data_IF_575030345709
#
_entry.id   IF_575030345709
#
_cell.length_a   1.000
_cell.length_b   1.000
_cell.length_c   1.000
_cell.angle_alpha   90.00
_cell.angle_beta   90.00
_cell.angle_gamma   90.00
#
_symmetry.space_group_name_H-M   'P 1'
#
loop_
_entity.id
_entity.type
_entity.pdbx_description
1 polymer ?
#
# COMPACT_ATOMS: atom_id res chain seq x y z
N UNK A 1 -4.22 -18.65 3.71
CA UNK A 1 -4.80 -17.37 4.61
C UNK A 1 -5.69 -17.58 5.59
N UNK A 2 -6.32 -17.14 6.66
CA UNK A 2 -7.62 -17.13 6.74
C UNK A 2 -7.88 -15.61 7.40
N UNK A 3 -9.34 -15.61 7.06
CA UNK A 3 -9.95 -14.73 8.14
C UNK A 3 -11.05 -14.91 8.57
N UNK A 4 -11.21 -14.47 10.39
CA UNK A 4 -12.26 -14.81 11.04
C UNK A 4 -12.76 -13.46 11.34
N UNK A 5 -14.78 -14.01 10.85
CA UNK A 5 -15.40 -12.32 11.20
C UNK A 5 -16.14 -13.28 11.75
N UNK A 6 -17.30 -12.61 12.28
CA UNK A 6 -18.62 -11.95 12.77
C UNK A 6 -19.84 -11.94 12.04
N UNK A 7 -20.63 -12.95 11.35
CA UNK A 7 -21.72 -12.94 10.45
C UNK A 7 -22.64 -13.65 10.95
N UNK A 8 -23.97 -12.42 11.27
CA UNK A 8 -25.07 -13.14 11.76
C UNK A 8 -25.24 -13.65 13.24
N UNK A 9 -24.30 -13.07 13.51
CA UNK A 9 -24.24 -13.88 15.67
C UNK A 9 -23.44 -15.59 15.56
N UNK A 10 -22.97 -15.73 14.09
CA UNK A 10 -21.73 -16.89 14.28
C UNK A 10 -20.35 -16.57 13.58
N UNK A 11 -19.50 -17.21 14.28
CA UNK A 11 -18.02 -16.64 14.10
C UNK A 11 -17.70 -17.21 12.65
N UNK A 12 -17.42 -16.86 11.94
CA UNK A 12 -17.03 -17.76 10.40
C UNK A 12 -15.56 -17.29 10.14
N UNK A 13 -14.95 -18.63 9.98
CA UNK A 13 -13.22 -18.42 9.25
C UNK A 13 -13.64 -18.87 7.94
N UNK A 14 -13.13 -17.52 7.08
CA UNK A 14 -12.61 -17.86 5.64
C UNK A 14 -11.35 -17.83 5.41
N UNK A 15 -10.95 -19.59 5.15
CA UNK A 15 -9.64 -19.74 4.60
C UNK A 15 -9.66 -19.46 2.84
N UNK A 16 -8.32 -19.26 2.69
CA UNK A 16 -8.15 -18.78 1.17
C UNK A 16 -6.75 -19.67 0.78
N UNK A 17 -6.12 -20.47 -0.31
CA UNK A 17 -4.62 -20.41 -0.42
C UNK A 17 -4.28 -19.55 -0.93
N UNK A 18 -2.96 -19.22 -0.14
CA UNK A 18 -1.99 -18.43 0.05
C UNK A 18 -0.57 -18.36 -1.13
N UNK A 19 -0.18 -18.13 -1.73
CA UNK A 19 0.63 -18.63 -2.73
C UNK A 19 2.10 -19.04 -1.85
N UNK A 20 2.19 -18.49 -0.42
CA UNK A 20 3.27 -18.75 0.64
C UNK A 20 2.79 -18.09 1.75
N UNK A 21 3.83 -18.32 2.44
CA UNK A 21 3.97 -18.15 4.05
C UNK A 21 4.09 -16.45 4.35
N UNK A 22 5.02 -16.46 3.36
CA UNK A 22 5.82 -14.68 3.24
C UNK A 22 4.33 -13.73 2.67
N UNK A 23 3.86 -14.31 1.57
CA UNK A 23 2.72 -13.77 0.94
C UNK A 23 1.38 -13.25 1.87
N UNK A 24 1.63 -14.57 2.73
CA UNK A 24 0.49 -14.56 3.99
C UNK A 24 0.48 -13.40 5.06
N UNK A 25 2.17 -13.46 5.74
CA UNK A 25 2.62 -12.61 6.55
C UNK A 25 2.50 -10.67 5.77
N UNK A 26 3.09 -10.56 4.64
CA UNK A 26 2.39 -9.68 4.27
C UNK A 26 0.59 -8.83 3.64
N UNK A 27 0.21 -9.95 3.64
CA UNK A 27 -1.56 -9.48 4.11
C UNK A 27 -2.07 -8.91 5.03
N UNK A 28 -1.38 -9.70 6.00
CA UNK A 28 -1.80 -9.38 7.89
C UNK A 28 -0.95 -8.12 8.38
N UNK A 29 0.00 -7.84 7.14
CA UNK A 29 0.97 -6.58 7.58
C UNK A 29 0.14 -5.58 7.62
N UNK A 30 -0.30 -5.52 5.92
CA UNK A 30 -1.05 -4.75 4.66
C UNK A 30 -2.07 -4.35 6.29
N UNK A 31 -3.40 -5.36 6.38
CA UNK A 31 -4.52 -5.10 6.92
C UNK A 31 -4.12 -4.40 8.44
N UNK A 32 -2.56 -5.18 9.04
CA UNK A 32 -2.52 -4.24 10.47
C UNK A 32 -2.36 -2.75 10.25
N UNK A 33 -1.52 -2.81 9.07
CA UNK A 33 -1.11 -1.34 8.60
C UNK A 33 -1.98 -0.06 8.48
N UNK A 34 -3.27 -0.85 7.34
CA UNK A 34 -4.37 0.12 7.32
C UNK A 34 -5.17 0.45 8.60
N UNK A 35 -5.33 -0.80 9.27
CA UNK A 35 -5.65 -0.36 11.20
C UNK A 35 -5.23 0.33 11.79
N UNK A 36 -3.64 0.52 11.96
CA UNK A 36 -2.93 1.03 13.05
C UNK A 36 -2.79 2.68 12.42
N UNK A 37 -2.10 2.25 11.01
CA UNK A 37 -1.09 3.78 10.52
C UNK A 37 -2.16 4.48 9.50
N UNK A 38 -3.66 4.27 9.89
CA UNK A 38 -4.34 4.49 8.71
C UNK A 38 -3.86 4.80 7.24
N UNK A 39 -3.23 4.34 6.42
CA UNK A 39 -2.62 3.98 5.22
C UNK A 39 -3.75 3.76 4.19
N UNK A 40 -4.53 5.01 3.93
CA UNK A 40 -5.95 4.62 3.31
C UNK A 40 -5.47 4.70 1.85
N UNK A 41 -4.21 5.07 1.30
CA UNK A 41 -3.61 5.60 0.02
C UNK A 41 -2.66 4.30 -0.41
N UNK A 42 -3.71 3.24 -1.24
CA UNK A 42 -3.17 2.61 -1.91
C UNK A 42 -1.99 3.17 -3.00
N UNK A 43 -2.28 4.47 -3.64
CA UNK A 43 -1.57 5.16 -4.47
C UNK A 43 -0.17 4.92 -3.46
N UNK A 44 0.17 5.49 -2.15
CA UNK A 44 1.46 5.52 -1.57
C UNK A 44 1.85 4.35 -1.56
N UNK A 45 0.62 3.02 -1.18
CA UNK A 45 1.99 1.98 -1.18
C UNK A 45 2.48 1.86 -1.99
N UNK A 46 2.00 1.32 -3.71
CA UNK A 46 1.72 1.00 -4.59
C UNK A 46 3.45 1.61 -5.57
N UNK A 47 3.07 3.29 -4.83
CA UNK A 47 3.92 3.95 -6.19
C UNK A 47 4.98 4.85 -5.03
N UNK A 48 5.59 4.14 -4.07
CA UNK A 48 6.47 4.88 -3.78
C UNK A 48 7.54 5.97 -4.22
N UNK A 49 7.35 5.50 -5.31
CA UNK A 49 8.91 6.99 -6.37
C UNK A 49 8.03 7.85 -6.41
N UNK A 50 6.86 8.14 -6.82
CA UNK A 50 5.67 8.72 -7.31
C UNK A 50 6.49 8.50 -9.17
N UNK A 51 6.41 7.19 -10.02
CA UNK A 51 6.20 6.94 -10.94
C UNK A 51 4.73 6.94 -11.69
N UNK A 52 3.96 6.82 -10.86
CA UNK A 52 2.67 7.02 -11.82
C UNK A 52 1.69 8.10 -11.44
N UNK A 53 1.35 8.59 -13.19
CA UNK A 53 0.87 9.74 -13.40
C UNK A 53 -0.69 9.70 -13.16
N UNK A 54 -1.42 11.00 -12.54
CA UNK A 54 -2.65 10.88 -12.82
C UNK A 54 -3.84 10.12 -13.46
N UNK A 55 -3.06 9.71 -14.66
CA UNK A 55 -3.70 8.82 -16.20
C UNK A 55 -3.39 7.73 -16.07
N UNK A 56 -2.18 7.21 -15.87
CA UNK A 56 -1.54 5.63 -15.48
C UNK A 56 -2.90 4.44 -14.91
N UNK A 57 -2.47 3.13 -15.93
CA UNK A 57 -3.00 2.42 -15.08
C UNK A 57 -2.80 2.33 -13.35
N UNK A 58 -3.45 1.42 -12.63
CA UNK A 58 -2.97 1.39 -11.26
C UNK A 58 -1.90 0.07 -11.27
N UNK A 59 -1.15 -0.34 -11.85
CA UNK A 59 -0.16 -1.77 -12.09
C UNK A 59 1.06 -1.27 -12.64
N UNK A 60 2.07 -1.58 -12.48
CA UNK A 60 3.49 -1.49 -13.02
C UNK A 60 3.26 -1.85 -14.51
N UNK A 61 4.15 -0.75 -15.51
CA UNK A 61 4.23 -1.48 -17.13
C UNK A 61 5.19 -0.47 -17.70
N UNK A 62 5.05 -0.25 -19.20
CA UNK A 62 5.83 0.41 -19.78
C UNK A 62 5.55 1.76 -19.98
N UNK A 63 4.58 2.37 -18.73
CA UNK A 63 4.41 3.51 -18.82
C UNK A 63 5.37 4.71 -17.35
N UNK A 64 5.78 2.97 -16.72
CA UNK A 64 6.17 3.09 -15.62
C UNK A 64 7.72 3.99 -15.96
N UNK A 65 8.07 3.07 -16.79
CA UNK A 65 9.51 3.07 -17.76
C UNK A 65 9.71 4.05 -18.04
N UNK A 66 8.41 4.81 -18.43
CA UNK A 66 8.59 6.02 -19.73
C UNK A 66 8.40 7.07 -18.77
N UNK A 67 8.31 7.35 -17.64
CA UNK A 67 7.44 8.19 -16.68
C UNK A 67 9.02 8.30 -15.91
N UNK A 68 9.70 7.31 -15.38
CA UNK A 68 11.17 7.18 -15.24
C UNK A 68 12.43 7.62 -15.93
N UNK A 69 12.45 7.41 -17.29
CA UNK A 69 13.27 7.78 -18.22
C UNK A 69 12.80 9.31 -18.27
N UNK A 70 11.58 9.95 -18.35
CA UNK A 70 11.18 11.36 -18.33
C UNK A 70 11.55 12.31 -17.01
N UNK A 71 11.44 11.34 -16.14
CA UNK A 71 11.72 12.06 -14.65
C UNK A 71 13.77 12.02 -14.66
N UNK A 72 14.06 11.18 -14.95
CA UNK A 72 16.10 11.12 -15.29
C UNK A 72 16.42 12.54 -16.31
N UNK A 73 15.74 12.72 -17.56
CA UNK A 73 16.22 13.82 -18.11
C UNK A 73 15.46 14.86 -17.78
N UNK A 74 14.83 15.09 -16.93
CA UNK A 74 14.39 16.34 -16.20
C UNK A 74 15.47 16.53 -15.12
N UNK A 75 15.60 15.54 -14.29
CA UNK A 75 16.59 15.94 -13.27
C UNK A 75 18.15 16.41 -13.93
N UNK A 76 18.53 15.50 -15.28
CA UNK A 76 19.62 16.00 -16.09
C UNK A 76 19.51 17.63 -16.11
N UNK A 77 18.20 17.92 -16.81
CA UNK A 77 18.38 19.38 -16.96
C UNK A 77 18.66 20.17 -15.87
N UNK A 78 17.52 20.05 -15.01
CA UNK A 78 18.04 20.48 -13.56
C UNK A 78 19.55 20.37 -12.74
N UNK A 79 20.01 19.71 -13.76
CA UNK A 79 21.68 19.39 -12.98
C UNK A 79 21.37 18.94 -11.55
N UNK A 80 20.28 18.40 -11.37
CA UNK A 80 20.24 17.50 -9.78
C UNK A 80 20.97 16.03 -9.88
N UNK A 81 20.95 15.69 -11.16
CA UNK A 81 21.81 14.53 -11.61
C UNK A 81 22.80 14.85 -12.80
N UNK A 82 24.62 14.52 -12.50
CA UNK A 82 24.82 14.05 -13.50
C UNK A 82 24.93 12.94 -14.11
N UNK A 83 25.89 13.40 -15.92
CA UNK A 83 25.71 12.11 -16.91
C UNK A 83 26.05 11.23 -16.49
N UNK A 84 27.34 10.97 -15.51
CA UNK A 84 27.68 9.85 -15.22
C UNK A 84 26.46 8.82 -14.41
N UNK A 85 25.37 9.26 -13.72
CA UNK A 85 24.20 8.75 -13.10
C UNK A 85 23.03 8.32 -14.54
N UNK A 86 22.93 8.90 -14.69
CA UNK A 86 22.18 8.43 -16.40
C UNK A 86 23.20 7.58 -17.27
N UNK A 87 24.27 7.32 -17.64
CA UNK A 87 24.88 6.69 -18.36
C UNK A 87 24.94 4.89 -17.14
N UNK A 88 24.98 4.95 -15.83
CA UNK A 88 25.26 3.59 -15.66
C UNK A 88 22.98 3.35 -15.20
N UNK A 89 22.52 4.73 -15.39
CA UNK A 89 21.20 4.38 -15.39
C UNK A 89 20.72 3.39 -16.69
N UNK A 90 21.19 3.50 -17.52
CA UNK A 90 20.80 3.15 -19.21
C UNK A 90 21.82 1.77 -19.36
N UNK A 91 22.94 1.61 -18.37
CA UNK A 91 23.60 0.07 -18.43
C UNK A 91 22.84 -0.77 -17.38
N UNK A 92 22.32 -0.39 -16.41
CA UNK A 92 21.29 -1.03 -15.55
C UNK A 92 20.34 -1.48 -15.86
N UNK A 93 19.54 -0.49 -17.03
CA UNK A 93 18.26 -0.84 -17.73
C UNK A 93 18.48 -1.90 -18.74
N UNK A 94 19.57 -1.92 -19.64
CA UNK A 94 20.35 -2.68 -20.27
C UNK A 94 20.18 -4.02 -19.73
N UNK A 95 21.33 -4.38 -19.05
CA UNK A 95 21.23 -5.50 -17.91
C UNK A 95 19.79 -6.09 -17.84
N UNK A 96 19.02 -5.67 -17.08
CA UNK A 96 17.57 -6.23 -16.77
C UNK A 96 16.79 -6.00 -18.10
N UNK A 97 17.28 -6.56 -19.15
CA UNK A 97 16.05 -6.42 -20.63
C UNK A 97 15.22 -5.64 -20.91
N UNK A 98 16.14 -4.48 -20.07
CA UNK A 98 15.25 -3.03 -20.78
C UNK A 98 13.74 -2.78 -20.62
N UNK A 99 13.07 -2.63 -21.34
CA UNK A 99 11.70 -2.74 -21.54
C UNK A 99 10.39 -4.14 -21.77
N UNK A 100 11.58 -5.15 -21.90
CA UNK A 100 10.96 -6.53 -22.14
C UNK A 100 10.05 -6.86 -20.89
N UNK A 101 10.68 -6.87 -19.51
CA UNK A 101 9.88 -7.11 -18.10
C UNK A 101 8.62 -5.96 -17.99
N UNK A 102 8.64 -5.04 -18.76
CA UNK A 102 7.76 -4.11 -18.56
C UNK A 102 6.66 -4.48 -19.58
N UNK A 103 6.44 -5.26 -20.85
CA UNK A 103 5.98 -5.78 -21.85
C UNK A 103 5.55 -7.40 -21.61
N UNK A 104 6.12 -7.70 -21.01
CA UNK A 104 5.82 -9.00 -19.92
C UNK A 104 4.44 -8.89 -19.21
N UNK A 105 5.18 -8.20 -18.38
CA UNK A 105 3.96 -7.74 -16.92
C UNK A 105 2.37 -7.44 -18.18
N UNK A 106 3.26 -6.46 -18.92
CA UNK A 106 1.48 -5.91 -19.57
C UNK A 106 0.82 -7.14 -20.45
N UNK A 107 1.98 -7.81 -21.11
CA UNK A 107 1.24 -9.05 -21.94
C UNK A 107 0.21 -10.29 -20.53
N UNK A 108 0.87 -10.38 -18.91
CA UNK A 108 0.71 -11.39 -18.68
C UNK A 108 -0.79 -10.65 -18.03
N UNK A 109 -0.93 -9.53 -17.62
CA UNK A 109 -2.04 -8.61 -17.36
C UNK A 109 -3.29 -8.82 -18.64
N UNK A 110 -2.92 -8.64 -19.81
CA UNK A 110 -3.59 -9.06 -20.72
C UNK A 110 -4.01 -10.23 -20.75
N UNK A 111 -3.39 -11.20 -20.62
CA UNK A 111 -3.33 -12.51 -20.55
C UNK A 111 -4.68 -12.91 -19.60
N UNK A 112 -4.24 -12.58 -18.25
CA UNK A 112 -4.84 -12.61 -17.15
C UNK A 112 -6.41 -12.37 -17.49
N UNK A 113 -6.63 -11.19 -17.91
CA UNK A 113 -7.60 -10.19 -18.77
C UNK A 113 -8.70 -11.16 -19.30
N UNK A 114 -7.85 -11.69 -20.42
CA UNK A 114 -8.70 -12.63 -21.15
C UNK A 114 -8.66 -14.03 -21.23
N UNK A 115 -7.87 -14.17 -19.84
CA UNK A 115 -8.20 -15.75 -19.53
C UNK A 115 -9.28 -15.65 -18.75
N UNK A 116 -9.91 -14.46 -18.13
CA UNK A 116 -11.07 -14.09 -17.46
C UNK A 116 -10.72 -14.28 -15.79
N UNK A 117 -10.79 -13.36 -15.14
CA UNK A 117 -10.64 -13.13 -13.70
C UNK A 117 -11.96 -13.83 -14.05
N UNK A 118 -11.95 -15.04 -13.17
CA UNK A 118 -13.38 -15.57 -12.75
C UNK A 118 -14.01 -14.79 -11.84
N UNK A 119 -15.24 -14.34 -12.98
CA UNK A 119 -16.16 -13.19 -12.48
C UNK A 119 -16.40 -13.29 -11.30
N UNK A 120 -15.95 -12.51 -10.25
CA UNK A 120 -16.36 -12.16 -9.10
C UNK A 120 -17.68 -12.73 -8.96
N UNK A 121 -18.14 -13.41 -8.31
CA UNK A 121 -19.73 -14.44 -7.48
C UNK A 121 -20.27 -12.86 -7.77
N UNK A 122 -21.35 -13.01 -7.94
CA UNK A 122 -21.88 -11.43 -7.74
C UNK A 122 -22.71 -10.65 -6.02
N UNK A 123 -22.83 -11.44 -5.36
CA UNK A 123 -22.71 -11.58 -4.09
C UNK A 123 -21.20 -10.85 -3.09
N UNK A 124 -20.15 -11.54 -3.80
CA UNK A 124 -18.67 -10.82 -3.24
C UNK A 124 -18.48 -9.58 -4.04
N UNK A 125 -19.30 -8.98 -5.18
CA UNK A 125 -19.30 -7.84 -5.86
C UNK A 125 -20.13 -6.83 -5.12
N UNK A 126 -21.10 -7.54 -4.32
CA UNK A 126 -22.19 -6.51 -3.43
C UNK A 126 -21.54 -6.33 -2.23
N UNK A 127 -21.15 -7.84 -1.43
CA UNK A 127 -20.10 -7.09 -0.34
C UNK A 127 -18.86 -6.36 -0.06
N UNK A 128 -18.30 -6.00 -1.29
CA UNK A 128 -16.90 -5.31 -1.34
C UNK A 128 -17.08 -4.00 -2.07
N UNK A 129 -18.73 -3.61 -2.12
CA UNK A 129 -19.02 -2.39 -2.28
C UNK A 129 -18.53 -1.10 -0.75
N UNK A 130 -17.98 -0.31 -1.04
CA UNK A 130 -18.12 0.58 0.10
C UNK A 130 -19.25 0.49 1.32
N UNK A 131 -19.08 0.41 2.40
CA UNK A 131 -20.26 0.47 3.51
C UNK A 131 -20.61 2.20 3.35
N UNK A 132 -21.87 2.18 3.26
CA UNK A 132 -22.07 3.51 3.76
C UNK A 132 -21.90 4.12 4.43
N UNK A 133 -20.95 5.80 4.71
CA UNK A 133 -20.46 6.42 5.64
C UNK A 133 -21.18 6.66 6.96
N UNK A 134 -23.20 6.14 6.59
CA UNK A 134 -23.43 6.52 7.96
C UNK A 134 -23.67 5.23 8.66
N UNK A 135 -23.02 4.03 8.32
CA UNK A 135 -23.13 2.77 8.72
C UNK A 135 -21.54 2.38 8.99
N UNK A 136 -20.35 3.14 8.83
CA UNK A 136 -19.21 3.25 9.54
C UNK A 136 -19.12 3.27 10.90
N UNK A 137 -18.15 2.24 11.63
CA UNK A 137 -18.15 2.50 13.16
C UNK A 137 -17.82 4.15 13.56
N UNK A 138 -18.31 4.36 14.03
CA UNK A 138 -17.49 5.80 14.67
C UNK A 138 -16.34 5.75 15.51
N UNK A 139 -15.30 5.97 15.55
CA UNK A 139 -14.05 5.73 16.27
C UNK A 139 -14.02 6.35 17.46
N UNK A 140 -14.03 4.97 18.34
CA UNK A 140 -14.25 5.76 19.78
C UNK A 140 -13.35 7.00 19.98
N UNK A 141 -14.46 8.09 21.09
CA UNK A 141 -13.25 9.09 21.47
C UNK A 141 -12.37 8.90 21.55
N UNK A 142 -11.26 7.67 22.66
CA UNK A 142 -10.26 7.40 23.20
C UNK A 142 -9.05 7.12 22.12
N UNK A 143 -9.73 6.54 21.14
CA UNK A 143 -9.09 6.31 19.46
C UNK A 143 -8.81 7.23 18.73
N UNK A 144 -9.87 8.42 18.28
CA UNK A 144 -9.81 9.84 17.71
C UNK A 144 -8.53 10.35 18.81
N UNK A 145 -8.40 10.90 20.21
CA UNK A 145 -7.46 11.43 20.83
C UNK A 145 -5.98 10.80 20.78
N UNK A 146 -6.12 8.86 20.89
CA UNK A 146 -4.75 8.58 20.66
C UNK A 146 -4.36 8.73 19.04
N UNK A 147 -4.70 8.63 17.71
CA UNK A 147 -4.75 8.94 16.68
C UNK A 147 -4.20 10.55 16.26
N UNK A 148 -4.74 11.65 17.06
CA UNK A 148 -4.45 12.91 16.79
C UNK A 148 -2.97 13.02 17.56
N UNK A 149 -2.29 12.42 18.70
CA UNK A 149 -1.23 12.34 19.51
C UNK A 149 -0.08 12.05 18.85
N UNK A 150 -0.41 10.31 17.58
CA UNK A 150 0.37 9.94 17.38
C UNK A 150 1.00 10.71 16.20
N UNK A 151 -0.32 10.79 14.91
CA UNK A 151 -0.01 12.39 13.86
C UNK A 151 0.56 13.15 14.18
N UNK A 152 0.61 13.92 15.68
CA UNK A 152 1.66 15.02 16.00
C UNK A 152 2.58 14.12 16.07
N UNK A 153 3.21 13.60 16.83
CA UNK A 153 4.70 12.91 16.86
C UNK A 153 5.23 12.41 15.73
N UNK A 154 4.32 11.54 14.94
CA UNK A 154 5.05 11.49 13.54
C UNK A 154 5.24 12.84 12.87
N UNK A 155 4.96 13.74 12.43
CA UNK A 155 5.03 14.91 11.87
C UNK A 155 6.39 15.69 12.92
N UNK A 156 6.54 15.46 14.55
CA UNK A 156 7.73 16.21 14.81
C UNK A 156 9.16 14.93 14.53
N UNK A 157 8.83 13.76 14.23
CA UNK A 157 9.95 12.86 14.34
C UNK A 157 9.63 11.75 13.21
N UNK A 158 9.77 12.46 11.86
CA UNK A 158 9.35 11.81 10.30
C UNK A 158 10.47 10.53 10.23
N UNK A 159 11.70 10.49 11.33
CA UNK A 159 12.48 9.54 10.85
C UNK A 159 12.20 8.07 12.08
N UNK A 160 12.08 8.51 13.02
CA UNK A 160 11.43 7.21 13.98
C UNK A 160 10.67 6.58 13.49
N UNK A 161 11.22 5.44 14.12
CA UNK A 161 9.73 3.92 13.41
C UNK A 161 8.61 4.31 14.54
N UNK A 162 7.71 3.74 13.34
CA UNK A 162 6.63 4.44 13.52
C UNK A 162 5.71 3.03 14.88
N UNK A 163 6.54 2.08 14.61
CA UNK A 163 5.81 1.70 16.12
C UNK A 163 6.32 2.03 17.33
N UNK A 164 7.65 2.15 17.48
CA UNK A 164 8.09 2.99 18.44
C UNK A 164 7.15 4.21 19.09
N UNK A 165 6.81 4.86 18.18
CA UNK A 165 5.61 6.15 18.10
C UNK A 165 4.33 5.45 19.30
N UNK A 166 3.62 4.58 18.19
CA UNK A 166 2.29 4.02 18.51
C UNK A 166 2.79 3.67 20.48
N UNK A 167 3.97 2.74 20.45
CA UNK A 167 4.38 2.15 21.64
C UNK A 167 4.22 3.31 22.58
N UNK A 168 5.01 4.46 22.43
CA UNK A 168 4.99 5.48 23.29
C UNK A 168 3.69 6.23 23.62
N UNK A 169 3.09 6.48 22.57
CA UNK A 169 1.70 7.05 23.16
C UNK A 169 0.80 5.92 23.51
N UNK A 170 1.06 4.94 23.77
CA UNK A 170 -0.10 3.81 24.39
C UNK A 170 0.30 4.33 26.08
N UNK A 171 2.06 3.97 25.99
CA UNK A 171 2.64 3.27 27.19
C UNK A 171 2.19 5.20 28.15
N UNK A 172 2.23 5.87 27.06
CA UNK A 172 1.76 7.34 27.65
C UNK A 172 0.37 7.50 28.10
N UNK A 173 -0.82 6.97 27.25
CA UNK A 173 -1.96 6.67 28.02
C UNK A 173 -2.20 6.31 29.21
N UNK A 174 -1.69 4.29 29.23
CA UNK A 174 -1.56 3.55 30.17
C UNK A 174 -1.83 4.38 31.63
N UNK A 175 -0.40 4.93 31.78
CA UNK A 175 0.00 5.69 32.70
C UNK A 175 -0.62 6.78 33.28
N UNK A 176 -0.64 7.64 32.14
CA UNK A 176 -1.85 8.70 32.88
C UNK A 176 -3.47 8.14 33.51
N UNK A 177 -3.77 7.08 32.93
CA UNK A 177 -4.97 6.36 33.51
C UNK A 177 -4.45 5.78 34.64
N UNK A 178 -3.49 4.91 34.73
CA UNK A 178 -2.95 4.78 36.42
C UNK A 178 -2.87 5.72 37.55
N UNK A 179 -2.84 7.30 37.29
CA UNK A 179 -2.88 8.11 37.70
C UNK A 179 -3.75 9.21 38.55
N UNK A 180 -4.97 8.47 37.89
CA UNK A 180 -6.41 9.62 37.95
C UNK A 180 -7.14 7.87 38.70
#
# INVERSE_FOLDING_TARGET
MGMGFEHEGEWVTLEFQCAGSQLGIAHWEAVRAYMAYELDDLKAMQDPLGLQGPNDPPHEGLHTFRNARAGLHRRLREKEVGWVYAFFWYVYHVMTFWTLPNRLVEWEIKRIDKTGRRALPQAMIDWSQPVPVEQRAKPSNTLVRLSAKVRTLRKQYPRHDITEIFAHVYRAERQASDNT
#
